data_IF_018436548632
#
_entry.id   IF_018436548632
#
_cell.length_a   1.000
_cell.length_b   1.000
_cell.length_c   1.000
_cell.angle_alpha   90.00
_cell.angle_beta   90.00
_cell.angle_gamma   90.00
#
_symmetry.space_group_name_H-M   'P 1'
#
loop_
_entity.id
_entity.type
_entity.pdbx_description
1 polymer ?
#
# COMPACT_ATOMS: atom_id res chain seq x y z
N UNK A 1 -7.93 -1.91 -5.90
CA UNK A 1 -6.87 -2.80 -4.29
C UNK A 1 -5.76 -3.01 -4.92
N UNK A 2 -5.22 -3.58 -5.82
CA UNK A 2 -3.91 -4.30 -6.23
C UNK A 2 -2.83 -2.45 -7.09
N UNK A 3 -4.21 -1.82 -7.46
CA UNK A 3 -3.45 -1.02 -8.19
C UNK A 3 -3.44 0.42 -7.18
N UNK A 4 -3.71 0.76 -6.10
CA UNK A 4 -3.62 1.50 -5.29
C UNK A 4 -2.94 0.98 -3.69
N UNK A 5 -2.64 -0.10 -3.48
CA UNK A 5 -2.44 -0.90 -2.39
C UNK A 5 -0.91 0.08 -1.65
N UNK A 6 0.18 -0.09 -3.26
CA UNK A 6 1.27 0.92 -2.91
C UNK A 6 1.53 2.51 -3.47
N UNK A 7 0.53 3.24 -3.74
CA UNK A 7 -0.15 4.75 -4.38
C UNK A 7 0.87 5.38 -2.83
N UNK A 8 0.96 5.90 -1.96
CA UNK A 8 1.84 6.07 -0.93
C UNK A 8 3.08 6.13 -1.18
N UNK A 9 3.56 4.98 -1.93
CA UNK A 9 5.26 4.74 -2.56
C UNK A 9 5.21 5.95 -3.05
N UNK A 10 4.63 6.73 -4.04
CA UNK A 10 4.97 7.73 -4.81
C UNK A 10 5.49 8.97 -4.16
N UNK A 11 4.89 9.56 -2.97
CA UNK A 11 5.49 10.54 -1.79
C UNK A 11 6.96 10.14 -0.85
N UNK A 12 6.71 8.73 -0.58
CA UNK A 12 7.39 8.23 0.77
C UNK A 12 8.59 6.93 0.01
N UNK A 13 8.17 6.69 -1.14
CA UNK A 13 9.53 5.78 -1.51
C UNK A 13 8.93 4.14 -0.49
N UNK A 14 9.84 3.09 -1.37
CA UNK A 14 9.31 1.63 -0.72
C UNK A 14 9.94 1.38 0.67
N UNK A 15 9.34 1.34 1.06
CA UNK A 15 9.44 1.24 2.49
C UNK A 15 9.88 -0.37 3.07
N UNK A 16 10.96 -0.47 3.07
CA UNK A 16 11.41 -2.50 3.00
C UNK A 16 11.66 -2.24 4.49
N UNK A 17 11.78 -3.52 4.85
CA UNK A 17 12.39 -4.26 6.36
C UNK A 17 13.69 -3.36 6.83
N UNK A 18 14.72 -3.32 5.74
CA UNK A 18 16.11 -2.87 5.81
C UNK A 18 15.91 -1.17 6.13
N UNK A 19 14.84 -1.13 6.30
CA UNK A 19 14.81 0.49 6.34
C UNK A 19 14.83 0.86 7.91
N UNK A 20 14.47 -0.45 9.17
CA UNK A 20 14.37 -0.26 10.23
C UNK A 20 13.28 0.51 10.85
N UNK A 21 12.40 1.06 10.15
CA UNK A 21 11.10 1.64 10.34
C UNK A 21 10.11 0.23 10.66
N UNK A 22 9.41 0.70 11.90
CA UNK A 22 8.47 0.10 12.85
C UNK A 22 7.12 -0.31 12.05
N UNK A 23 6.01 -1.27 12.36
CA UNK A 23 5.47 -1.56 11.21
C UNK A 23 4.54 -0.48 11.73
N UNK A 24 4.23 -0.02 13.02
CA UNK A 24 2.94 0.53 13.69
C UNK A 24 3.30 2.54 12.37
N UNK A 25 4.53 2.54 12.92
CA UNK A 25 5.41 3.87 12.01
C UNK A 25 4.79 4.14 10.68
N UNK A 26 5.23 2.44 9.75
CA UNK A 26 5.09 2.42 8.58
C UNK A 26 3.68 2.63 8.14
N UNK A 27 2.66 2.20 8.78
CA UNK A 27 1.10 2.68 8.53
C UNK A 27 0.85 3.77 8.46
N UNK A 28 1.28 4.65 9.62
CA UNK A 28 0.55 5.83 10.02
C UNK A 28 1.35 6.78 8.75
N UNK A 29 2.95 6.93 7.88
CA UNK A 29 3.45 7.51 7.16
C UNK A 29 2.85 7.19 5.82
N UNK A 30 2.58 5.50 5.49
CA UNK A 30 1.78 5.06 4.48
C UNK A 30 0.33 5.91 4.29
N UNK A 31 -0.50 6.05 5.60
CA UNK A 31 -1.64 6.08 5.27
C UNK A 31 -1.72 7.65 5.44
N UNK A 32 -0.85 8.72 5.51
CA UNK A 32 -0.16 10.04 5.31
C UNK A 32 -0.21 10.85 3.85
N UNK A 33 0.50 9.54 3.09
CA UNK A 33 1.12 9.76 2.01
C UNK A 33 -0.35 9.24 1.01
N UNK A 34 -1.26 7.97 1.47
CA UNK A 34 -1.61 7.97 0.55
C UNK A 34 -3.58 9.28 0.71
N UNK A 35 -3.66 9.49 1.96
CA UNK A 35 -5.09 10.46 2.54
C UNK A 35 -3.99 11.80 1.20
N UNK A 36 -2.85 12.73 1.55
CA UNK A 36 -2.41 13.50 0.78
C UNK A 36 -2.43 13.24 -0.94
N UNK A 37 -1.91 12.02 -1.62
CA UNK A 37 -2.41 11.56 -2.89
C UNK A 37 -3.97 11.59 -3.40
N UNK A 38 -4.95 11.54 -2.19
CA UNK A 38 -6.14 11.12 -2.59
C UNK A 38 -6.43 12.99 -2.56
N UNK A 39 -6.03 13.63 -1.98
CA UNK A 39 -6.36 14.82 -2.37
C UNK A 39 -6.13 15.44 -3.71
N UNK A 40 -5.63 15.04 -4.88
CA UNK A 40 -5.04 15.34 -6.19
C UNK A 40 -5.88 15.03 -7.09
N UNK A 41 -7.40 14.22 -6.82
CA UNK A 41 -8.01 13.87 -7.47
C UNK A 41 -9.44 14.24 -7.01
N UNK A 42 -10.39 14.18 -7.72
CA UNK A 42 -12.40 14.70 -7.49
C UNK A 42 -12.39 13.67 -5.97
N UNK A 43 -13.51 14.58 -4.58
CA UNK A 43 -13.28 13.50 -3.53
C UNK A 43 -13.63 12.77 -3.57
N UNK A 44 -14.45 12.28 -4.51
CA UNK A 44 -15.01 10.99 -4.32
C UNK A 44 -14.35 9.76 -4.91
N UNK A 45 -13.15 9.97 -5.92
CA UNK A 45 -12.10 9.10 -6.22
C UNK A 45 -11.25 8.88 -4.83
N UNK A 46 -10.73 10.40 -3.88
CA UNK A 46 -9.88 9.68 -3.03
C UNK A 46 -10.37 9.43 -2.23
N UNK A 47 -11.36 9.82 -1.59
CA UNK A 47 -12.43 8.67 -0.45
C UNK A 47 -12.59 7.38 -0.98
N UNK A 48 -12.61 6.99 -2.15
CA UNK A 48 -12.61 5.59 -2.88
C UNK A 48 -11.48 5.07 -2.62
N UNK A 49 -10.27 5.49 -3.13
CA UNK A 49 -9.03 5.14 -2.71
C UNK A 49 -8.51 4.62 -1.72
N UNK A 50 -9.08 5.88 -0.60
CA UNK A 50 -8.28 5.95 0.69
C UNK A 50 -9.37 4.47 1.59
N UNK A 51 -10.14 4.77 1.56
CA UNK A 51 -11.18 3.24 1.83
C UNK A 51 -10.36 2.10 0.88
N UNK A 52 -10.22 1.30 -0.12
CA UNK A 52 -9.64 0.35 -1.08
C UNK A 52 -7.87 0.44 0.16
N UNK A 53 -6.83 1.58 0.02
CA UNK A 53 -6.22 1.23 0.87
C UNK A 53 -6.31 0.88 2.45
N UNK A 54 -7.37 1.65 2.77
CA UNK A 54 -7.58 1.17 4.53
C UNK A 54 -7.93 -0.30 4.11
N UNK A 55 -8.88 -0.79 3.76
CA UNK A 55 -9.25 -2.16 3.62
C UNK A 55 -8.11 -3.41 3.19
N UNK A 56 -7.49 -2.94 2.72
CA UNK A 56 -5.90 -3.56 2.18
C UNK A 56 -5.19 -3.53 3.46
N UNK A 57 -5.07 -2.51 3.88
CA UNK A 57 -3.93 -2.63 5.07
C UNK A 57 -4.42 -3.74 6.49
N UNK A 58 -5.87 -3.55 6.09
CA UNK A 58 -6.85 -4.05 7.24
C UNK A 58 -6.61 -5.10 7.39
N UNK A 59 -6.64 -5.97 6.23
CA UNK A 59 -7.21 -7.27 5.42
C UNK A 59 -8.45 -7.87 5.70
N UNK A 60 -9.48 -7.15 5.77
CA UNK A 60 -10.73 -7.61 6.34
C UNK A 60 -11.28 -8.42 5.09
N UNK A 61 -11.24 -8.09 4.11
CA UNK A 61 -11.90 -8.65 3.38
C UNK A 61 -11.19 -9.85 2.68
N UNK A 62 -11.83 -11.01 1.88
CA UNK A 62 -11.40 -12.28 0.86
C UNK A 62 -10.54 -11.80 -0.06
N UNK A 63 -11.25 -10.85 -1.03
CA UNK A 63 -10.17 -9.70 -1.45
C UNK A 63 -8.82 -9.26 -1.11
N UNK A 64 -9.00 -8.16 -0.10
CA UNK A 64 -7.75 -8.18 0.48
C UNK A 64 -7.00 -8.72 1.04
N UNK A 65 -7.40 -9.82 1.24
CA UNK A 65 -6.25 -11.33 2.08
C UNK A 65 -5.49 -12.06 0.36
N UNK A 66 -6.61 -11.96 -1.04
CA UNK A 66 -5.99 -12.69 -1.65
C UNK A 66 -4.86 -11.20 -2.55
N UNK A 67 -5.36 -10.35 -2.55
CA UNK A 67 -4.35 -9.35 -2.87
C UNK A 67 -3.00 -9.29 -2.26
N UNK A 68 -3.21 -9.38 -0.86
CA UNK A 68 -1.49 -9.25 -0.11
C UNK A 68 -1.30 -10.27 0.03
N UNK A 69 -2.00 -11.73 -0.39
CA UNK A 69 -0.79 -13.06 -1.10
C UNK A 69 -0.59 -12.75 -1.91
N UNK A 70 -1.27 -12.46 -3.04
CA UNK A 70 -0.08 -11.98 -4.74
C UNK A 70 0.95 -11.03 -4.10
N UNK A 71 0.87 -9.62 -3.17
CA UNK A 71 1.89 -8.81 -3.35
C UNK A 71 3.03 -9.87 -2.86
N UNK A 72 2.89 -10.27 -1.66
CA UNK A 72 3.87 -11.30 -1.24
C UNK A 72 4.43 -12.25 -2.51
N UNK A 73 3.54 -12.88 -3.01
CA UNK A 73 4.37 -13.31 -4.54
C UNK A 73 5.02 -13.03 -5.26
N UNK A 74 4.56 -11.95 -5.44
CA UNK A 74 5.24 -10.46 -6.54
C UNK A 74 6.53 -10.32 -6.06
N UNK A 75 6.77 -10.14 -4.86
CA UNK A 75 7.66 -8.98 -4.24
C UNK A 75 8.71 -10.65 -3.67
N UNK A 76 8.50 -11.73 -3.57
CA UNK A 76 8.84 -13.07 -3.95
C UNK A 76 9.38 -13.22 -4.95
N UNK A 77 8.70 -13.35 -6.29
CA UNK A 77 9.17 -13.51 -7.75
C UNK A 77 10.82 -12.73 -8.05
N UNK A 78 9.79 -10.96 -7.43
CA UNK A 78 10.79 -9.90 -7.81
C UNK A 78 12.15 -10.03 -7.45
N UNK A 79 12.36 -10.31 -6.03
CA UNK A 79 13.99 -10.53 -5.57
C UNK A 79 14.64 -11.51 -5.93
N UNK A 80 13.98 -12.56 -6.89
CA UNK A 80 14.80 -14.26 -7.33
C UNK A 80 15.24 -13.39 -8.79
N UNK A 81 14.58 -12.17 -9.30
CA UNK A 81 15.48 -11.69 -10.52
C UNK A 81 16.17 -10.48 -10.34
N UNK A 82 16.87 -10.46 -9.26
CA UNK A 82 17.73 -9.34 -9.46
C UNK A 82 19.12 -10.08 -9.88
N UNK A 83 19.68 -10.54 -10.72
CA UNK A 83 21.17 -10.77 -11.19
C UNK A 83 21.71 -9.15 -11.55
#
# INVERSE_FOLDING_TARGET
>A
MALVHDIGEAIIGDITPNCGVSVEKKYIIEKQAVEQISTYVPASIGENWTQLWLEYAEACTPEAKAVKQLDKLARFFGSSIKL
#
